data_IF_459086023904
#
_entry.id   IF_459086023904
#
_cell.length_a   1.000
_cell.length_b   1.000
_cell.length_c   1.000
_cell.angle_alpha   90.00
_cell.angle_beta   90.00
_cell.angle_gamma   90.00
#
_symmetry.space_group_name_H-M   'P 1'
#
loop_
_entity.id
_entity.type
_entity.pdbx_description
1 polymer ?
#
# COMPACT_ATOMS: atom_id res chain seq x y z
N UNK A 1 29.37 -10.30 1.51
CA UNK A 1 28.23 -8.95 0.57
C UNK A 1 28.24 -9.55 -0.32
N UNK A 2 26.87 -10.08 -0.88
CA UNK A 2 26.88 -10.54 -2.11
C UNK A 2 26.03 -9.91 -2.81
N UNK A 3 26.44 -8.84 -3.70
CA UNK A 3 26.34 -7.83 -4.59
C UNK A 3 24.76 -8.05 -5.27
N UNK A 4 24.22 -7.59 -4.81
CA UNK A 4 22.61 -7.01 -5.74
C UNK A 4 22.42 -6.26 -6.76
N UNK A 5 22.02 -7.24 -8.34
CA UNK A 5 22.41 -5.80 -8.99
C UNK A 5 21.10 -5.07 -9.73
N UNK A 6 20.91 -3.74 -9.95
CA UNK A 6 19.69 -3.80 -10.25
C UNK A 6 19.06 -4.44 -11.16
N UNK A 7 19.35 -4.63 -12.51
CA UNK A 7 19.24 -5.77 -13.23
C UNK A 7 18.13 -7.05 -12.56
N UNK A 8 18.72 -7.69 -11.14
CA UNK A 8 18.50 -8.92 -10.50
C UNK A 8 17.49 -8.13 -10.51
N UNK A 9 17.27 -7.07 -9.51
CA UNK A 9 15.90 -6.75 -8.91
C UNK A 9 14.54 -6.44 -9.86
N UNK A 10 15.01 -6.21 -11.06
CA UNK A 10 13.95 -5.61 -12.08
C UNK A 10 13.58 -6.91 -12.63
N UNK A 11 14.43 -8.00 -12.84
CA UNK A 11 14.16 -9.34 -13.55
C UNK A 11 13.29 -10.33 -12.59
N UNK A 12 13.73 -10.24 -11.03
CA UNK A 12 12.62 -11.09 -10.33
C UNK A 12 11.44 -10.22 -9.76
N UNK A 13 11.55 -9.35 -9.88
CA UNK A 13 9.79 -8.35 -9.49
C UNK A 13 9.52 -8.12 -10.38
N UNK A 14 10.11 -8.41 -11.65
CA UNK A 14 9.42 -7.80 -13.24
C UNK A 14 8.63 -6.45 -13.03
N UNK A 15 9.45 -5.54 -12.45
CA UNK A 15 9.43 -4.11 -12.27
C UNK A 15 9.02 -3.27 -13.12
N UNK A 16 9.74 -3.05 -14.14
CA UNK A 16 9.04 -1.96 -15.33
C UNK A 16 7.67 -2.63 -15.63
N UNK A 17 7.71 -4.07 -16.02
CA UNK A 17 6.38 -4.23 -16.69
C UNK A 17 4.77 -4.25 -15.69
N UNK A 18 5.44 -4.62 -14.27
CA UNK A 18 3.88 -4.19 -13.39
C UNK A 18 3.61 -2.92 -13.20
N UNK A 19 4.92 -1.65 -13.45
CA UNK A 19 4.39 -0.80 -13.06
C UNK A 19 4.27 -0.13 -14.16
N UNK A 20 4.55 -0.48 -15.59
CA UNK A 20 3.68 -0.21 -17.07
C UNK A 20 1.38 -0.41 -17.14
N UNK A 21 1.74 -1.92 -16.31
CA UNK A 21 0.30 -1.89 -15.94
C UNK A 21 -0.23 -1.60 -14.96
N UNK A 22 -0.22 -0.64 -13.92
CA UNK A 22 -0.81 -0.22 -13.21
C UNK A 22 -1.01 1.00 -13.03
N UNK A 23 -2.08 1.49 -12.78
CA UNK A 23 -2.79 3.05 -12.38
C UNK A 23 -2.67 3.19 -10.65
N UNK A 24 -2.10 2.57 -10.40
CA UNK A 24 -1.11 3.06 -8.93
C UNK A 24 0.34 3.89 -8.87
N UNK A 25 0.02 4.59 -8.15
CA UNK A 25 1.12 5.92 -7.92
C UNK A 25 2.23 5.01 -7.22
N UNK A 26 1.91 4.03 -6.58
CA UNK A 26 3.29 3.53 -5.77
C UNK A 26 2.70 1.53 -6.14
N UNK A 27 3.95 0.79 -6.09
CA UNK A 27 3.94 -0.21 -6.34
C UNK A 27 4.93 -0.82 -5.11
N UNK A 28 4.91 -1.79 -4.15
CA UNK A 28 5.98 -2.31 -2.99
C UNK A 28 6.23 -3.54 -3.82
N UNK A 29 7.32 -4.15 -3.61
CA UNK A 29 8.15 -5.31 -3.41
C UNK A 29 8.95 -5.31 -2.68
N UNK A 30 8.21 -6.96 -1.77
CA UNK A 30 9.08 -7.51 -0.90
C UNK A 30 10.00 -7.62 -0.59
N UNK A 31 11.47 -7.42 -0.19
CA UNK A 31 12.82 -7.45 0.10
C UNK A 31 13.15 -8.66 0.97
N UNK A 32 12.18 -9.16 1.73
CA UNK A 32 12.92 -9.86 2.60
C UNK A 32 13.95 -10.86 2.62
N UNK A 33 14.13 -11.35 1.11
CA UNK A 33 14.75 -12.06 1.44
C UNK A 33 16.62 -11.91 0.60
N UNK A 34 16.55 -10.07 1.35
CA UNK A 34 17.91 -9.06 0.90
C UNK A 34 18.01 -8.19 2.23
N UNK A 35 19.18 -8.19 2.17
CA UNK A 35 19.45 -7.29 3.45
C UNK A 35 19.67 -5.56 2.86
N UNK A 36 19.47 -5.30 3.83
CA UNK A 36 19.37 -3.50 3.87
C UNK A 36 20.47 -3.24 2.59
N UNK A 37 21.45 -3.52 3.12
CA UNK A 37 23.14 -2.65 3.12
C UNK A 37 23.00 -3.74 1.45
N UNK A 38 22.67 -4.55 1.11
CA UNK A 38 22.91 -5.55 -0.27
C UNK A 38 22.17 -4.76 -1.47
N UNK A 39 21.12 -4.17 -1.22
CA UNK A 39 20.42 -3.48 -2.36
C UNK A 39 20.15 -2.10 -2.37
N UNK A 40 21.25 -1.58 -1.66
CA UNK A 40 21.24 0.40 -2.00
C UNK A 40 22.19 0.61 -3.14
N UNK A 41 22.98 -0.10 -3.28
CA UNK A 41 24.00 0.17 -4.52
C UNK A 41 22.70 0.07 -5.69
N UNK A 42 22.23 -1.29 -5.87
CA UNK A 42 21.37 -1.23 -7.15
C UNK A 42 19.78 -0.53 -7.20
N UNK A 43 19.14 0.24 -6.03
CA UNK A 43 18.52 1.17 -5.81
C UNK A 43 18.97 2.22 -6.65
N UNK A 44 20.15 2.98 -6.16
CA UNK A 44 20.43 4.14 -6.50
C UNK A 44 21.17 3.82 -8.22
N UNK A 45 21.56 2.90 -8.68
CA UNK A 45 21.46 2.76 -9.92
C UNK A 45 19.98 2.43 -10.81
N UNK A 46 18.96 2.21 -10.50
CA UNK A 46 17.60 2.24 -10.83
C UNK A 46 17.40 3.54 -11.14
N UNK A 47 17.29 4.26 -10.11
CA UNK A 47 16.73 5.67 -9.87
C UNK A 47 17.48 6.60 -11.24
N UNK A 48 19.01 6.01 -11.46
CA UNK A 48 19.58 6.77 -12.63
C UNK A 48 19.67 6.10 -14.03
N UNK A 49 18.71 4.84 -13.65
CA UNK A 49 18.40 3.79 -14.98
C UNK A 49 17.18 4.58 -16.07
N UNK A 50 16.44 5.06 -14.89
CA UNK A 50 14.59 4.89 -15.10
C UNK A 50 13.98 5.96 -14.26
N UNK A 51 14.37 6.95 -14.62
CA UNK A 51 14.21 8.23 -14.07
C UNK A 51 12.42 8.44 -14.28
N UNK A 52 11.79 7.97 -14.77
CA UNK A 52 10.21 7.74 -14.98
C UNK A 52 9.96 6.98 -13.90
N UNK A 53 10.70 6.67 -12.82
CA UNK A 53 10.02 6.36 -11.60
C UNK A 53 11.45 6.57 -10.34
N UNK A 54 10.58 6.66 -9.11
CA UNK A 54 11.35 6.64 -7.78
C UNK A 54 11.43 5.69 -6.96
N UNK A 55 12.70 5.07 -7.01
CA UNK A 55 13.14 3.40 -5.60
C UNK A 55 13.26 4.11 -4.54
N UNK A 56 12.79 3.68 -3.63
CA UNK A 56 12.88 4.00 -2.50
C UNK A 56 12.86 2.73 -1.31
N UNK A 57 14.00 2.29 -0.88
CA UNK A 57 13.87 0.97 0.21
C UNK A 57 13.35 1.96 1.40
N UNK A 58 12.05 0.84 1.98
CA UNK A 58 11.16 1.59 3.17
C UNK A 58 11.23 0.24 4.36
N UNK A 59 11.44 0.32 5.48
CA UNK A 59 11.08 -0.94 6.28
C UNK A 59 9.70 -0.65 6.49
N UNK A 60 9.06 -1.70 7.12
CA UNK A 60 7.83 -2.30 7.06
C UNK A 60 7.56 -2.87 8.65
N UNK A 61 6.46 -2.98 8.85
CA UNK A 61 6.41 -3.63 9.90
C UNK A 61 6.95 -3.57 11.34
N UNK A 62 7.63 -2.45 11.69
CA UNK A 62 8.00 -1.66 12.65
C UNK A 62 9.52 -2.41 12.81
N UNK A 63 10.13 -2.63 11.85
CA UNK A 63 11.39 -2.80 11.15
C UNK A 63 11.73 -4.41 11.00
N UNK A 64 10.76 -5.17 10.81
CA UNK A 64 10.84 -6.53 10.37
C UNK A 64 10.87 -6.94 9.20
N UNK A 65 10.51 -6.27 8.31
CA UNK A 65 10.09 -6.38 6.61
C UNK A 65 10.56 -5.47 6.16
N UNK A 66 10.49 -5.74 4.93
CA UNK A 66 11.61 -4.57 4.21
C UNK A 66 10.91 -4.46 2.72
N UNK A 67 10.56 -3.27 2.10
CA UNK A 67 9.81 -3.31 0.61
C UNK A 67 11.21 -2.66 -0.22
N UNK A 68 11.12 -3.00 -1.32
CA UNK A 68 11.36 -1.77 -2.35
C UNK A 68 10.11 -1.37 -2.61
N UNK A 69 9.92 0.05 -2.76
CA UNK A 69 8.98 1.13 -3.08
C UNK A 69 9.15 2.02 -3.95
N UNK A 70 8.79 1.91 -5.49
CA UNK A 70 8.37 1.99 -6.92
C UNK A 70 7.47 3.11 -6.80
N UNK A 71 8.09 4.49 -7.13
CA UNK A 71 6.71 5.30 -7.24
C UNK A 71 7.05 5.69 -8.86
N UNK A 72 5.57 5.83 -9.93
CA UNK A 72 5.45 6.58 -10.91
C UNK A 72 5.51 8.30 -10.64
N UNK A 73 6.25 8.68 -10.98
CA UNK A 73 6.63 10.16 -10.69
C UNK A 73 5.60 10.98 -11.82
N UNK A 74 4.87 10.77 -12.67
CA UNK A 74 4.13 11.29 -13.76
C UNK A 74 2.69 11.37 -12.97
N UNK A 75 2.24 9.95 -12.05
CA UNK A 75 1.20 9.84 -11.61
C UNK A 75 1.25 10.26 -10.58
N UNK A 76 2.55 10.39 -9.62
CA UNK A 76 2.59 11.30 -8.72
C UNK A 76 2.65 13.04 -8.59
N UNK A 77 2.45 13.40 -9.84
CA UNK A 77 2.72 14.66 -9.89
C UNK A 77 1.70 15.28 -10.24
N UNK A 78 0.43 14.21 -10.99
CA UNK A 78 -1.34 14.14 -11.47
C UNK A 78 -1.38 14.82 -10.26
N UNK A 79 -1.54 13.42 -8.85
CA UNK A 79 -1.77 13.21 -7.96
C UNK A 79 -1.82 14.24 -6.94
N UNK A 80 -0.66 15.02 -6.68
CA UNK A 80 -0.05 15.95 -6.22
C UNK A 80 -1.27 16.77 -6.27
N UNK A 81 -0.99 17.51 -7.50
CA UNK A 81 -2.48 18.74 -8.09
C UNK A 81 -3.49 18.54 -7.52
N UNK A 82 -4.45 16.81 -7.40
CA UNK A 82 -5.84 17.02 -6.43
C UNK A 82 -5.95 17.93 -5.30
N UNK A 83 -6.72 18.59 -5.02
CA UNK A 83 -6.65 19.27 -3.89
C UNK A 83 -7.27 17.95 -2.43
N UNK A 84 -6.66 18.55 -1.96
CA UNK A 84 -6.98 17.07 -0.79
C UNK A 84 -7.50 18.35 0.76
N UNK A 85 -8.88 17.91 0.43
CA UNK A 85 -9.98 18.68 0.98
C UNK A 85 -9.87 18.46 2.34
N UNK A 86 -9.91 16.14 2.51
CA UNK A 86 -10.23 15.88 3.96
C UNK A 86 -9.42 15.33 4.37
N UNK A 87 -9.50 14.50 5.41
CA UNK A 87 -8.19 13.95 6.44
C UNK A 87 -8.67 12.22 6.48
N UNK A 88 -7.72 11.08 6.86
CA UNK A 88 -8.29 10.67 7.36
C UNK A 88 -8.86 10.22 8.92
N UNK A 89 -8.69 11.27 9.79
CA UNK A 89 -8.80 11.68 11.08
C UNK A 89 -10.82 12.10 10.62
N UNK A 90 -11.20 12.70 9.78
CA UNK A 90 -12.38 12.71 9.09
C UNK A 90 -13.19 11.14 8.80
N UNK A 91 -12.41 10.30 7.86
CA UNK A 91 -12.89 9.59 7.25
C UNK A 91 -13.48 8.71 8.30
N UNK A 92 -12.10 8.78 9.67
CA UNK A 92 -12.67 7.09 10.57
C UNK A 92 -13.33 8.31 11.36
N UNK A 93 -13.58 9.05 11.83
CA UNK A 93 -14.88 9.62 12.42
C UNK A 93 -15.90 9.45 12.31
N UNK A 94 -16.16 9.61 10.75
CA UNK A 94 -17.15 9.52 9.87
C UNK A 94 -17.56 7.57 10.20
N UNK A 95 -16.89 6.92 9.57
CA UNK A 95 -16.75 5.78 9.84
C UNK A 95 -17.31 5.31 11.22
N UNK A 96 -16.83 5.53 11.95
CA UNK A 96 -17.13 5.21 13.57
C UNK A 96 -18.87 5.77 14.07
N UNK A 97 -19.06 6.87 13.64
CA UNK A 97 -20.01 7.82 14.17
C UNK A 97 -21.26 7.71 13.21
N UNK A 98 -21.37 8.20 12.25
CA UNK A 98 -22.38 7.48 11.42
C UNK A 98 -22.63 5.90 10.99
N UNK A 99 -21.41 4.77 10.56
CA UNK A 99 -21.47 3.86 10.35
C UNK A 99 -21.69 2.87 11.45
N UNK A 100 -20.94 3.16 12.34
CA UNK A 100 -20.64 2.13 13.34
C UNK A 100 -19.46 1.49 13.07
N UNK A 101 -18.68 1.37 12.49
CA UNK A 101 -17.35 0.60 11.76
C UNK A 101 -16.24 1.71 12.72
N UNK A 102 -15.26 0.09 12.94
CA UNK A 102 -14.42 0.76 13.73
C UNK A 102 -13.30 -0.41 12.50
N UNK A 103 -12.41 0.74 11.80
CA UNK A 103 -11.40 -0.21 10.96
C UNK A 103 -9.84 -0.51 11.25
N UNK A 104 -9.28 -1.63 11.07
CA UNK A 104 -7.66 -1.51 11.49
C UNK A 104 -7.02 -0.72 10.84
N UNK A 105 -7.60 -0.10 9.96
CA UNK A 105 -6.67 0.76 8.81
C UNK A 105 -6.58 2.02 9.41
N UNK A 106 -6.66 2.54 10.77
CA UNK A 106 -6.55 3.77 11.82
C UNK A 106 -4.98 3.37 11.85
N UNK A 107 -4.36 2.44 12.45
CA UNK A 107 -3.20 2.37 12.74
C UNK A 107 -2.13 2.12 10.91
N UNK A 108 -2.52 2.15 10.49
CA UNK A 108 -1.43 2.39 9.05
C UNK A 108 -1.25 3.57 8.37
N UNK A 109 -2.48 4.83 8.73
CA UNK A 109 -2.69 6.15 8.44
C UNK A 109 -2.84 6.66 9.63
N UNK A 110 -1.65 8.03 9.29
CA UNK A 110 -1.94 9.12 10.51
C UNK A 110 -3.21 10.18 10.41
N UNK A 111 -4.29 10.41 11.74
CA UNK A 111 -5.38 11.33 11.36
C UNK A 111 -4.82 12.12 10.50
N UNK A 112 -3.95 12.98 10.45
CA UNK A 112 -3.73 14.40 10.03
C UNK A 112 -3.60 13.68 8.32
N UNK A 113 -2.87 12.76 8.36
CA UNK A 113 -2.95 12.50 6.29
C UNK A 113 -4.44 12.82 5.42
N UNK A 114 -3.88 13.64 4.52
CA UNK A 114 -4.74 14.42 3.78
C UNK A 114 -5.37 13.02 2.80
N UNK A 115 -6.56 13.69 2.28
CA UNK A 115 -7.44 12.70 1.21
C UNK A 115 -8.00 13.63 0.34
N UNK A 116 -7.83 13.17 -0.97
CA UNK A 116 -9.01 14.06 -1.85
C UNK A 116 -10.27 13.35 -1.56
N UNK A 117 -11.56 14.61 -1.80
CA UNK A 117 -12.81 14.12 -2.12
C UNK A 117 -13.17 12.69 -2.16
N UNK A 118 -12.81 12.68 -3.36
CA UNK A 118 -13.00 11.26 -4.29
C UNK A 118 -12.53 10.24 -3.20
N UNK A 119 -11.37 10.28 -2.70
CA UNK A 119 -10.78 8.30 -2.46
C UNK A 119 -11.74 8.63 -0.48
N UNK A 120 -11.98 9.63 -0.27
CA UNK A 120 -13.14 9.95 1.00
C UNK A 120 -14.29 9.30 0.77
N UNK A 121 -14.97 9.29 -0.30
CA UNK A 121 -16.01 8.92 -0.50
C UNK A 121 -16.31 7.36 -1.18
N UNK A 122 -14.89 7.32 -2.11
CA UNK A 122 -14.88 6.12 -2.44
C UNK A 122 -14.83 5.05 -0.64
N UNK A 123 -13.83 5.12 -0.31
CA UNK A 123 -13.98 4.83 1.49
C UNK A 123 -14.90 4.49 1.87
N UNK A 124 -15.88 5.38 2.26
CA UNK A 124 -17.24 5.83 2.99
C UNK A 124 -18.14 4.62 2.16
N UNK A 125 -18.11 4.42 0.60
CA UNK A 125 -18.90 3.36 0.25
C UNK A 125 -18.41 2.32 -0.13
N UNK A 126 -17.21 1.63 -0.29
CA UNK A 126 -16.53 0.61 0.44
C UNK A 126 -17.34 0.04 1.95
N UNK A 127 -16.81 0.80 2.64
CA UNK A 127 -17.37 0.56 3.95
C UNK A 127 -18.67 0.24 4.43
N UNK A 128 -19.83 0.90 3.83
CA UNK A 128 -21.18 0.86 3.53
C UNK A 128 -21.64 -0.64 2.84
N UNK A 129 -20.77 -0.58 1.76
CA UNK A 129 -21.26 -2.00 1.00
C UNK A 129 -20.31 -3.50 1.89
N UNK A 130 -19.69 -2.89 3.06
CA UNK A 130 -19.23 -4.03 3.61
C UNK A 130 -19.96 -4.58 4.45
N UNK A 131 -20.65 -5.64 4.01
CA UNK A 131 -21.71 -6.87 4.70
C UNK A 131 -21.08 -7.21 5.99
N UNK A 132 -20.60 -6.56 7.00
CA UNK A 132 -19.90 -7.92 8.11
C UNK A 132 -20.63 -8.66 8.54
N UNK A 133 -21.41 -9.08 8.72
CA UNK A 133 -22.42 -9.38 9.19
C UNK A 133 -22.06 -11.32 8.38
N UNK A 134 -21.57 -11.40 6.87
CA UNK A 134 -20.85 -12.57 6.23
C UNK A 134 -19.79 -12.95 6.27
N UNK A 135 -18.70 -12.05 7.40
CA UNK A 135 -17.49 -12.60 7.82
C UNK A 135 -17.58 -13.50 9.06
N UNK A 136 -18.41 -12.96 9.71
CA UNK A 136 -19.05 -14.34 10.88
C UNK A 136 -20.01 -15.04 11.03
N UNK A 137 -20.60 -14.98 9.63
CA UNK A 137 -21.98 -16.22 9.68
C UNK A 137 -21.63 -17.49 9.38
N UNK A 138 -19.97 -17.72 8.83
CA UNK A 138 -19.05 -18.50 8.26
C UNK A 138 -18.70 -19.54 9.40
N UNK A 139 -18.32 -19.14 10.63
CA UNK A 139 -18.02 -19.57 11.64
C UNK A 139 -18.88 -20.67 12.58
N UNK A 140 -20.12 -20.41 12.38
CA UNK A 140 -21.20 -20.89 12.95
C UNK A 140 -21.74 -22.24 13.22
N UNK A 141 -21.20 -22.61 11.62
CA UNK A 141 -21.84 -24.12 11.07
C UNK A 141 -21.75 -24.92 11.63
N UNK A 142 -19.54 -24.81 11.58
CA UNK A 142 -19.21 -26.23 11.79
C UNK A 142 -19.33 -26.59 13.09
N UNK A 143 -20.04 -26.64 14.23
CA UNK A 143 -20.06 -27.48 15.61
C UNK A 143 -21.11 -28.11 15.06
N UNK A 144 -21.02 -29.69 15.22
CA UNK A 144 -21.42 -30.96 16.29
C UNK A 144 -22.67 -31.82 14.67
N UNK A 145 -21.55 -32.73 14.65
CA UNK A 145 -21.80 -33.80 13.92
C UNK A 145 -21.59 -35.00 15.11
N UNK A 146 -21.72 -35.22 16.20
CA UNK A 146 -21.24 -36.12 16.94
C UNK A 146 -22.47 -36.74 16.84
N UNK A 147 -22.38 -38.12 15.85
CA UNK A 147 -22.87 -39.53 15.73
C UNK A 147 -22.03 -41.00 15.52
#
# INVERSE_FOLDING_TARGET
MREVTAQQLLTEFSIIEKMAQSDAIKQRFCLDNYLAEDVKSAINELNSLYPAYHFEYQEVFGGFGHDLVVTDIAQKVTYDRIPKTRTYGELFQTLAKVYGIHSSAKFHHKPTDRLTEEEFQETIKFYENFDIDTLFSQDDEDKYDES
#
